data_IF_418538631596
#
_entry.id   IF_418538631596
#
_cell.length_a   1.000
_cell.length_b   1.000
_cell.length_c   1.000
_cell.angle_alpha   90.00
_cell.angle_beta   90.00
_cell.angle_gamma   90.00
#
_symmetry.space_group_name_H-M   'P 1'
#
loop_
_entity.id
_entity.type
_entity.pdbx_description
1 polymer ?
#
# COMPACT_ATOMS: atom_id res chain seq x y z
N UNK A 1 -21.07 -2.40 57.17
CA UNK A 1 -20.21 -3.72 57.51
C UNK A 1 -19.38 -3.98 56.17
N UNK A 2 -18.00 -3.39 56.15
CA UNK A 2 -17.03 -4.12 54.90
C UNK A 2 -16.84 -5.67 54.80
N UNK A 3 -16.46 -5.96 53.54
CA UNK A 3 -14.87 -6.91 53.42
C UNK A 3 -15.90 -7.56 52.38
N UNK A 4 -14.92 -6.89 50.84
CA UNK A 4 -13.78 -7.14 50.64
C UNK A 4 -13.73 -9.07 49.81
N UNK A 5 -13.86 -8.84 48.44
CA UNK A 5 -12.71 -8.98 47.54
C UNK A 5 -12.51 -10.33 46.58
N UNK A 6 -12.65 -10.08 45.74
CA UNK A 6 -11.35 -11.24 44.78
C UNK A 6 -11.75 -11.32 43.26
N UNK A 7 -10.52 -10.86 43.05
CA UNK A 7 -10.42 -10.63 41.46
C UNK A 7 -9.97 -11.95 40.96
N UNK A 8 -10.42 -11.80 39.52
CA UNK A 8 -9.70 -12.92 38.50
C UNK A 8 -10.55 -12.42 37.11
N UNK A 9 -9.76 -11.48 36.33
CA UNK A 9 -8.77 -12.21 35.21
C UNK A 9 -9.10 -12.38 34.19
N UNK A 10 -8.09 -12.42 33.33
CA UNK A 10 -8.39 -12.70 31.77
C UNK A 10 -9.43 -11.84 30.72
N UNK A 11 -8.86 -10.75 30.54
CA UNK A 11 -8.91 -10.21 29.18
C UNK A 11 -7.66 -11.05 28.09
N UNK A 12 -7.97 -12.02 27.96
CA UNK A 12 -7.26 -12.39 26.92
C UNK A 12 -8.04 -13.21 26.01
N UNK A 13 -8.77 -12.57 24.95
CA UNK A 13 -9.10 -13.16 23.45
C UNK A 13 -8.26 -12.69 22.65
N UNK A 14 -6.83 -13.38 22.69
CA UNK A 14 -5.53 -13.16 21.61
C UNK A 14 -6.71 -14.53 20.70
N UNK A 15 -7.56 -14.46 20.30
CA UNK A 15 -8.07 -15.67 19.21
C UNK A 15 -7.40 -14.68 17.89
N UNK A 16 -6.62 -14.80 16.98
CA UNK A 16 -6.39 -14.86 15.75
C UNK A 16 -5.27 -15.32 15.11
N UNK A 17 -5.33 -16.63 15.53
CA UNK A 17 -4.56 -17.40 14.63
C UNK A 17 -5.30 -17.74 13.51
N UNK A 18 -4.33 -16.60 12.65
CA UNK A 18 -4.25 -16.97 11.28
C UNK A 18 -3.63 -16.28 10.92
N UNK A 19 -2.64 -17.62 9.92
CA UNK A 19 -1.80 -17.93 9.26
C UNK A 19 -1.82 -16.45 7.96
N UNK A 20 -2.19 -15.48 8.55
CA UNK A 20 -2.48 -13.85 7.29
C UNK A 20 -0.51 -13.95 6.66
N UNK A 21 -0.87 -14.18 5.45
CA UNK A 21 0.26 -14.02 5.01
C UNK A 21 1.45 -12.29 5.10
N UNK A 22 3.04 -12.72 6.21
CA UNK A 22 2.87 -11.60 6.34
C UNK A 22 3.00 -10.62 5.59
N UNK A 23 2.70 -9.27 5.75
CA UNK A 23 2.91 -8.19 5.11
C UNK A 23 4.33 -8.35 4.16
N UNK A 24 4.87 -8.59 2.91
CA UNK A 24 5.93 -8.59 2.06
C UNK A 24 6.87 -7.35 2.97
N UNK A 25 6.35 -6.53 2.80
CA UNK A 25 7.15 -5.37 3.37
C UNK A 25 8.12 -5.44 4.60
N UNK A 26 7.00 -6.21 5.74
CA UNK A 26 7.63 -6.60 6.96
C UNK A 26 8.38 -8.17 6.93
N UNK A 27 8.21 -8.52 6.12
CA UNK A 27 8.54 -9.75 5.82
C UNK A 27 10.02 -9.61 4.93
N UNK A 28 10.20 -8.35 3.98
CA UNK A 28 11.39 -8.18 3.87
C UNK A 28 12.61 -7.53 4.80
N UNK A 29 11.54 -7.05 6.59
CA UNK A 29 12.52 -6.17 7.15
C UNK A 29 12.26 -4.71 6.86
N UNK A 30 11.51 -4.00 5.82
CA UNK A 30 11.25 -3.32 5.74
C UNK A 30 10.32 -2.46 6.19
N UNK A 31 10.26 -1.67 7.11
CA UNK A 31 8.78 -0.98 7.62
C UNK A 31 8.79 0.38 7.02
N UNK A 32 8.06 0.51 6.07
CA UNK A 32 7.99 1.73 5.45
C UNK A 32 7.57 2.88 6.40
N UNK A 33 8.06 3.68 7.22
CA UNK A 33 7.92 4.88 7.77
C UNK A 33 7.70 6.15 6.35
N UNK A 34 6.56 6.38 6.51
CA UNK A 34 6.02 7.19 5.57
C UNK A 34 5.72 8.34 6.74
N UNK A 35 6.78 9.55 6.81
CA UNK A 35 6.58 10.76 7.58
C UNK A 35 5.39 11.34 7.51
N UNK A 36 4.77 11.59 8.72
CA UNK A 36 3.56 12.10 8.79
C UNK A 36 3.73 13.32 7.62
N UNK A 37 4.51 14.09 7.15
CA UNK A 37 4.80 15.26 6.79
C UNK A 37 4.60 14.98 4.77
N UNK A 38 4.74 13.52 5.04
CA UNK A 38 4.74 13.03 3.64
C UNK A 38 3.00 12.95 3.13
N UNK A 39 2.37 12.67 3.85
CA UNK A 39 0.84 12.40 4.16
C UNK A 39 0.15 13.45 4.38
N UNK A 40 -0.34 13.66 2.56
CA UNK A 40 -0.66 15.03 2.40
C UNK A 40 -0.12 15.87 2.03
N UNK A 41 1.61 15.49 1.45
CA UNK A 41 1.72 16.57 0.50
C UNK A 41 1.92 16.99 -0.19
N UNK A 42 1.36 18.45 -0.66
CA UNK A 42 0.85 18.39 -2.16
C UNK A 42 2.20 18.61 -3.17
N UNK A 43 1.99 18.08 -3.90
CA UNK A 43 2.84 17.41 -5.38
C UNK A 43 2.79 18.85 -6.38
N UNK A 44 3.85 19.62 -6.55
CA UNK A 44 3.40 20.62 -7.63
C UNK A 44 3.16 19.89 -9.31
N UNK A 45 2.15 20.10 -9.62
CA UNK A 45 1.57 19.97 -11.12
C UNK A 45 3.33 20.14 -11.69
N UNK A 46 3.51 19.21 -12.38
CA UNK A 46 4.76 19.12 -13.55
C UNK A 46 4.08 18.07 -14.75
N UNK A 47 4.06 18.75 -15.86
CA UNK A 47 3.63 18.50 -16.93
C UNK A 47 5.28 17.54 -17.89
N UNK A 48 5.67 18.02 -17.40
CA UNK A 48 7.63 17.55 -18.08
C UNK A 48 7.66 15.85 -17.00
N UNK A 49 7.22 15.98 -15.89
CA UNK A 49 7.57 14.72 -14.97
C UNK A 49 6.18 13.93 -15.17
N UNK A 50 5.02 14.14 -15.54
CA UNK A 50 4.01 13.76 -16.05
C UNK A 50 4.30 12.94 -17.45
N UNK A 51 4.73 13.49 -18.12
CA UNK A 51 4.98 12.75 -19.67
C UNK A 51 6.25 12.36 -19.91
N UNK A 52 7.37 12.39 -18.84
CA UNK A 52 8.45 11.44 -19.17
C UNK A 52 8.13 10.40 -18.16
N UNK A 53 7.06 10.43 -17.17
CA UNK A 53 6.62 8.72 -16.50
C UNK A 53 5.49 7.92 -17.21
N UNK A 54 5.21 8.54 -18.31
CA UNK A 54 4.08 7.63 -18.87
C UNK A 54 5.13 7.71 -20.45
N UNK A 55 5.73 7.77 -20.61
CA UNK A 55 6.98 7.67 -21.44
C UNK A 55 7.78 6.35 -21.22
N UNK A 56 8.05 6.21 -19.61
CA UNK A 56 8.87 4.96 -18.98
C UNK A 56 7.45 4.00 -19.15
N UNK A 57 6.31 4.41 -18.77
CA UNK A 57 4.97 3.25 -18.62
C UNK A 57 4.81 2.88 -19.92
N UNK A 58 5.27 3.35 -21.01
CA UNK A 58 4.75 2.50 -22.55
C UNK A 58 6.13 1.69 -22.33
N UNK A 59 7.56 2.04 -22.18
CA UNK A 59 7.95 1.58 -22.66
C UNK A 59 8.96 0.51 -22.02
N UNK A 60 8.35 0.15 -20.61
CA UNK A 60 8.20 -1.20 -19.34
C UNK A 60 7.26 -1.80 -19.86
N UNK A 61 5.99 -1.42 -20.77
CA UNK A 61 5.01 -2.11 -20.92
C UNK A 61 5.14 -3.64 -21.99
N UNK A 62 4.88 -5.00 -21.53
CA UNK A 62 5.29 -6.37 -22.51
C UNK A 62 3.87 -7.11 -22.00
N UNK A 63 4.41 -8.48 -22.31
CA UNK A 63 3.47 -9.01 -22.20
C UNK A 63 2.80 -10.12 -20.61
N UNK A 64 4.18 -9.52 -20.10
CA UNK A 64 4.14 -10.49 -18.37
C UNK A 64 3.10 -9.80 -17.96
N UNK A 65 2.62 -10.42 -16.67
CA UNK A 65 1.58 -9.65 -15.93
C UNK A 65 2.00 -8.32 -14.65
N UNK A 66 3.47 -8.90 -14.71
CA UNK A 66 4.67 -7.96 -13.67
C UNK A 66 4.99 -6.64 -14.78
N UNK A 67 4.89 -7.11 -15.79
CA UNK A 67 5.34 -5.65 -16.63
C UNK A 67 3.62 -4.72 -16.66
N UNK A 68 2.59 -5.25 -17.43
CA UNK A 68 1.80 -4.86 -17.20
C UNK A 68 1.35 -3.73 -16.12
N UNK A 69 1.29 -4.87 -14.59
CA UNK A 69 1.16 -4.16 -13.43
C UNK A 69 2.23 -2.88 -13.08
N UNK A 70 3.63 -2.88 -13.12
CA UNK A 70 4.69 -2.43 -13.27
C UNK A 70 4.12 -0.93 -14.53
N UNK A 71 3.77 -0.90 -15.77
CA UNK A 71 2.99 0.00 -16.18
C UNK A 71 2.01 0.60 -15.94
N UNK A 72 0.98 0.09 -15.41
CA UNK A 72 -0.40 0.48 -14.16
C UNK A 72 0.03 1.13 -13.33
N UNK A 73 1.23 0.95 -12.41
CA UNK A 73 1.69 1.71 -11.80
C UNK A 73 2.39 2.86 -11.60
N UNK A 74 3.08 3.18 -12.62
CA UNK A 74 3.83 4.27 -13.29
C UNK A 74 2.97 4.86 -14.06
N UNK A 75 1.64 4.96 -14.60
CA UNK A 75 0.35 5.59 -14.91
C UNK A 75 -0.01 6.52 -13.67
N UNK A 76 -0.42 5.16 -12.53
CA UNK A 76 -1.14 5.83 -11.56
C UNK A 76 -0.21 7.25 -10.77
N UNK A 77 1.47 6.81 -10.61
CA UNK A 77 2.11 7.83 -10.20
C UNK A 77 2.25 8.98 -10.81
N UNK A 78 2.48 8.78 -12.41
CA UNK A 78 2.09 10.17 -13.27
C UNK A 78 1.25 10.80 -12.72
N UNK A 79 -0.34 10.32 -12.50
CA UNK A 79 -1.33 11.58 -11.95
C UNK A 79 -0.95 12.19 -10.48
N UNK A 80 -0.13 11.75 -10.02
CA UNK A 80 0.14 12.88 -9.29
C UNK A 80 0.93 14.26 -9.76
N UNK A 81 1.15 13.94 -11.11
CA UNK A 81 2.12 15.78 -11.15
C UNK A 81 0.70 16.33 -12.35
N UNK A 82 -0.50 15.67 -12.28
CA UNK A 82 -1.35 16.33 -12.57
C UNK A 82 -2.57 16.77 -11.44
N UNK A 83 -2.52 18.41 -12.38
CA UNK A 83 -3.19 19.31 -11.48
C UNK A 83 -4.90 18.94 -11.70
N UNK A 84 -5.33 18.18 -12.45
CA UNK A 84 -7.18 17.92 -12.49
C UNK A 84 -6.97 16.46 -11.96
N UNK A 85 -6.26 15.87 -11.48
CA UNK A 85 -6.04 14.02 -10.83
C UNK A 85 -6.39 14.49 -9.72
N UNK A 86 -7.24 13.81 -8.78
CA UNK A 86 -7.54 14.20 -7.37
C UNK A 86 -6.89 12.46 -7.36
N UNK A 87 -5.06 12.86 -7.02
CA UNK A 87 -4.99 11.73 -6.19
C UNK A 87 -3.73 11.85 -5.44
N UNK A 88 -2.82 10.89 -4.26
CA UNK A 88 -2.42 10.91 -3.20
C UNK A 88 -1.26 9.92 -3.33
N UNK A 89 0.20 10.26 -2.60
CA UNK A 89 1.36 9.21 -2.61
C UNK A 89 0.81 7.49 -2.02
N UNK A 90 0.00 8.46 -0.83
CA UNK A 90 -0.32 7.32 0.51
C UNK A 90 -1.08 6.77 -0.56
N UNK A 91 -2.49 7.19 -1.03
CA UNK A 91 -3.35 6.17 -1.71
C UNK A 91 -2.97 5.43 -2.42
N UNK A 92 -2.15 5.74 -3.46
CA UNK A 92 -0.89 4.81 -4.53
C UNK A 92 0.12 4.02 -4.03
N UNK A 93 0.15 4.29 -2.02
CA UNK A 93 1.11 3.00 -1.42
C UNK A 93 0.13 2.15 -1.31
N UNK A 94 -1.07 2.41 -0.60
CA UNK A 94 -1.86 1.64 -0.16
C UNK A 94 -2.40 0.42 -1.10
N UNK A 95 -3.18 1.04 -2.50
CA UNK A 95 -3.35 0.08 -3.51
C UNK A 95 -2.24 -0.70 -3.95
N UNK A 96 -1.07 -0.09 -4.39
CA UNK A 96 -0.07 -0.89 -4.55
C UNK A 96 -0.07 -2.05 -3.02
N UNK A 97 0.36 -2.08 -2.15
CA UNK A 97 0.31 -2.90 -0.77
C UNK A 97 -0.33 -3.60 -0.85
N UNK A 98 -1.98 -3.76 -1.29
CA UNK A 98 -3.00 -4.59 -0.99
C UNK A 98 -3.18 -5.46 -2.36
N UNK A 99 -2.37 -4.96 -3.69
CA UNK A 99 -2.95 -5.57 -4.48
C UNK A 99 -1.56 -7.26 -4.27
N UNK A 100 -0.16 -6.55 -3.74
CA UNK A 100 0.58 -7.48 -3.61
C UNK A 100 0.33 -8.20 -2.59
N UNK A 101 -0.43 -8.22 -1.69
CA UNK A 101 -1.19 -8.86 -0.38
C UNK A 101 -2.07 -10.41 -0.89
N UNK A 102 -3.06 -9.60 -2.06
CA UNK A 102 -3.63 -10.38 -2.60
C UNK A 102 -3.01 -10.85 -3.25
N UNK A 103 -2.07 -10.82 -4.28
CA UNK A 103 -1.27 -11.79 -5.19
C UNK A 103 -0.52 -12.68 -4.40
N UNK A 104 0.23 -12.61 -2.74
CA UNK A 104 0.39 -13.52 -2.31
C UNK A 104 -0.07 -14.41 -1.55
N UNK A 105 -1.78 -14.18 -1.40
CA UNK A 105 -2.49 -14.86 -0.83
C UNK A 105 -2.81 -16.09 -2.13
N UNK A 106 -2.57 -15.67 -3.06
CA UNK A 106 -2.61 -16.87 -4.13
C UNK A 106 -4.00 -16.28 -5.31
N UNK A 107 -4.67 -14.94 -5.06
CA UNK A 107 -5.32 -14.06 -5.82
C UNK A 107 -6.86 -13.95 -5.36
N UNK A 108 -7.42 -13.14 -6.21
CA UNK A 108 -8.77 -13.12 -5.58
C UNK A 108 -9.94 -14.13 -5.99
N UNK A 109 -9.71 -15.43 -6.41
CA UNK A 109 -10.46 -16.76 -7.12
C UNK A 109 -10.25 -17.61 -6.24
N UNK A 110 -9.61 -17.91 -5.09
CA UNK A 110 -9.81 -18.43 -3.94
C UNK A 110 -11.53 -18.80 -4.01
#
# INVERSE_FOLDING_TARGET
MTDADDGAGAGDETGATGDDPEDPLAAAGVDPVVPDEASGAEIPADAEVREFLREVAADVRAESSESKQLSAILYRVSDLYDEEEETSPEEIYLNVRHIMRIKAEGGLRR
#
